data_IF_554868035091
#
_entry.id   IF_554868035091
#
_cell.length_a   1.000
_cell.length_b   1.000
_cell.length_c   1.000
_cell.angle_alpha   90.00
_cell.angle_beta   90.00
_cell.angle_gamma   90.00
#
_symmetry.space_group_name_H-M   'P 1'
#
loop_
_entity.id
_entity.type
_entity.pdbx_description
1 polymer ?
#
# COMPACT_ATOMS: atom_id res chain seq x y z
N UNK A 1 -0.49 -17.03 -9.38
CA UNK A 1 -0.44 -16.10 -10.43
C UNK A 1 0.82 -16.83 -11.37
N UNK A 2 0.94 -17.21 -11.85
CA UNK A 2 2.17 -18.13 -12.96
C UNK A 2 3.34 -16.88 -13.59
N UNK A 3 2.54 -15.95 -14.19
CA UNK A 3 3.47 -14.75 -14.40
C UNK A 3 2.88 -13.51 -14.16
N UNK A 4 3.17 -13.64 -12.91
CA UNK A 4 2.51 -12.25 -11.68
C UNK A 4 4.10 -11.22 -11.44
N UNK A 5 4.38 -10.05 -11.39
CA UNK A 5 4.29 -8.87 -10.81
C UNK A 5 4.08 -8.11 -9.96
N UNK A 6 5.23 -8.12 -8.70
CA UNK A 6 4.49 -6.97 -8.19
C UNK A 6 5.55 -5.55 -8.03
N UNK A 7 5.06 -4.39 -8.21
CA UNK A 7 5.92 -3.69 -8.17
C UNK A 7 5.10 -2.25 -7.61
N UNK A 8 5.77 -1.71 -6.80
CA UNK A 8 5.47 0.13 -6.18
C UNK A 8 6.24 0.86 -7.21
N UNK A 9 5.01 1.69 -6.92
CA UNK A 9 4.77 2.73 -7.89
C UNK A 9 5.06 4.36 -7.36
N UNK A 10 6.28 4.72 -7.79
CA UNK A 10 6.75 6.18 -7.40
C UNK A 10 5.33 7.31 -7.20
N UNK A 11 4.33 7.21 -6.92
CA UNK A 11 3.23 8.53 -6.96
C UNK A 11 2.65 8.56 -4.95
N UNK A 12 2.22 9.66 -5.05
CA UNK A 12 2.07 10.29 -3.63
C UNK A 12 0.81 9.69 -3.18
N UNK A 13 -0.15 9.41 -4.20
CA UNK A 13 -1.63 9.25 -3.88
C UNK A 13 -1.94 7.73 -3.21
N UNK A 14 -2.57 7.44 -1.87
CA UNK A 14 -3.25 6.19 -1.82
C UNK A 14 -3.74 5.75 -2.42
N UNK A 15 -3.20 4.46 -3.07
CA UNK A 15 -3.47 3.32 -4.30
C UNK A 15 -3.09 2.26 -4.06
N UNK A 16 -3.59 0.83 -4.24
CA UNK A 16 -3.21 0.09 -4.90
C UNK A 16 -4.20 -0.71 -5.97
N UNK A 17 -3.36 -2.02 -6.92
CA UNK A 17 -4.56 -1.81 -7.98
C UNK A 17 -3.70 -3.20 -8.37
N UNK A 18 -4.79 -4.02 -9.08
CA UNK A 18 -4.69 -4.88 -10.20
C UNK A 18 -4.93 -4.90 -11.66
N UNK A 19 -3.70 -5.13 -12.36
CA UNK A 19 -4.21 -5.25 -13.63
C UNK A 19 -3.48 -6.43 -14.79
N UNK A 20 -4.32 -6.97 -15.74
CA UNK A 20 -3.84 -8.00 -16.84
C UNK A 20 -3.19 -7.36 -18.07
N UNK A 21 -2.39 -7.49 -18.49
CA UNK A 21 -1.93 -7.41 -20.32
C UNK A 21 -1.10 -8.65 -20.45
N UNK A 22 -2.20 -8.76 -21.80
CA UNK A 22 -1.70 -10.32 -22.33
C UNK A 22 -1.89 -11.38 -21.20
N UNK A 23 -0.23 -12.29 -21.11
CA UNK A 23 -1.15 -13.28 -20.03
C UNK A 23 -0.02 -12.76 -18.51
N UNK A 24 0.27 -11.64 -18.38
CA UNK A 24 1.12 -10.53 -17.47
C UNK A 24 0.07 -10.19 -16.79
N UNK A 25 0.52 -10.58 -15.60
CA UNK A 25 -0.33 -9.81 -13.81
C UNK A 25 0.39 -9.43 -13.25
N UNK A 26 -0.01 -8.12 -12.66
CA UNK A 26 0.38 -6.84 -12.27
C UNK A 26 -0.30 -6.45 -10.99
N UNK A 27 0.15 -6.59 -9.87
CA UNK A 27 -0.06 -6.15 -9.20
C UNK A 27 1.00 -4.47 -8.40
N UNK A 28 0.01 -3.26 -8.20
CA UNK A 28 0.86 -2.22 -8.01
C UNK A 28 0.29 -1.57 -6.56
N UNK A 29 1.51 -1.27 -5.91
CA UNK A 29 1.03 -0.41 -4.81
C UNK A 29 1.45 1.14 -5.46
N UNK A 30 0.68 2.05 -4.60
CA UNK A 30 1.79 3.67 -4.86
C UNK A 30 2.18 3.86 -3.26
N UNK A 31 3.62 4.25 -3.27
CA UNK A 31 4.43 4.70 -2.54
C UNK A 31 3.36 5.37 -1.15
N UNK A 32 2.72 6.47 -1.57
CA UNK A 32 1.99 7.39 -0.80
C UNK A 32 0.97 6.10 -0.04
N UNK A 33 0.68 4.89 -0.62
CA UNK A 33 -0.31 4.11 0.13
C UNK A 33 0.58 3.43 1.67
N UNK A 34 2.09 2.92 1.29
CA UNK A 34 3.22 2.32 2.00
C UNK A 34 3.44 3.45 3.09
N UNK A 35 3.96 4.71 2.69
CA UNK A 35 4.11 5.91 3.71
C UNK A 35 3.03 5.90 4.59
N UNK A 36 1.58 6.08 4.02
CA UNK A 36 0.44 6.43 4.89
C UNK A 36 0.27 5.37 6.08
N UNK A 37 0.26 4.38 5.06
CA UNK A 37 0.32 2.89 6.48
C UNK A 37 1.09 3.03 7.51
N UNK A 38 2.80 3.16 7.18
CA UNK A 38 3.74 3.31 7.92
C UNK A 38 3.65 4.28 8.95
N UNK A 39 2.99 5.55 8.57
CA UNK A 39 2.82 6.65 9.39
C UNK A 39 1.77 6.91 10.45
N UNK A 40 0.60 6.08 9.86
CA UNK A 40 -0.93 5.42 10.86
C UNK A 40 -0.42 4.51 11.61
N UNK A 41 0.85 3.44 11.16
CA UNK A 41 0.54 2.49 12.23
C UNK A 41 2.06 2.65 13.22
N UNK A 42 3.15 4.23 12.88
CA UNK A 42 3.53 4.93 13.72
C UNK A 42 3.10 5.92 14.84
N UNK A 43 1.68 6.24 14.35
CA UNK A 43 1.05 7.42 15.65
C UNK A 43 0.67 6.19 16.39
N UNK A 44 -0.27 5.05 16.23
CA UNK A 44 -1.05 4.04 17.03
C UNK A 44 0.18 3.70 18.23
N UNK A 45 1.55 3.64 17.62
CA UNK A 45 2.63 3.19 18.68
C UNK A 45 3.34 4.47 19.36
N UNK A 46 3.18 5.61 19.53
CA UNK A 46 3.01 6.48 19.56
C UNK A 46 1.77 6.98 20.59
N UNK A 47 0.75 6.90 20.49
CA UNK A 47 -0.19 7.15 21.35
C UNK A 47 -0.12 6.37 22.58
N UNK A 48 -0.62 7.18 23.95
CA UNK A 48 -0.53 6.83 25.25
C UNK A 48 -2.21 6.04 25.96
N UNK A 49 -3.11 6.16 24.74
CA UNK A 49 -4.49 5.77 24.34
C UNK A 49 -4.67 4.27 24.23
N UNK A 50 -3.58 3.71 22.96
CA UNK A 50 -4.05 2.78 22.52
C UNK A 50 -3.03 1.68 22.99
N UNK A 51 -3.41 0.29 22.79
CA UNK A 51 -2.31 -0.88 23.11
C UNK A 51 -1.84 -0.73 24.52
N UNK A 52 -2.68 -0.30 25.51
CA UNK A 52 -1.88 0.05 26.95
C UNK A 52 -0.94 -0.81 27.55
N UNK A 53 -0.76 -1.93 27.32
CA UNK A 53 0.00 -3.45 27.77
C UNK A 53 0.97 -3.99 27.03
N UNK A 54 1.14 -3.00 26.27
CA UNK A 54 2.13 -3.47 25.06
C UNK A 54 3.25 -2.31 25.06
N UNK A 55 4.53 -2.79 25.91
CA UNK A 55 5.89 -2.00 26.11
C UNK A 55 5.79 -1.01 27.26
N UNK A 56 6.90 -0.04 27.30
CA UNK A 56 6.95 0.60 28.13
C UNK A 56 6.40 2.12 27.72
N UNK A 57 5.28 2.78 28.21
CA UNK A 57 5.02 3.78 27.95
C UNK A 57 5.30 5.24 28.11
N UNK A 58 6.46 5.30 29.40
CA UNK A 58 7.28 6.59 29.86
C UNK A 58 8.40 6.52 29.09
N UNK A 59 8.98 4.83 28.48
CA UNK A 59 10.59 5.03 27.45
C UNK A 59 9.65 5.36 25.96
N UNK A 60 8.66 5.29 25.71
CA UNK A 60 7.96 5.67 24.32
C UNK A 60 8.18 7.28 24.44
N UNK A 61 7.90 8.01 25.56
CA UNK A 61 7.61 9.26 25.36
C UNK A 61 9.15 10.56 25.62
N UNK A 62 9.58 9.48 26.41
CA UNK A 62 11.47 10.39 26.31
C UNK A 62 12.34 10.37 25.59
N UNK A 63 12.17 9.32 24.36
CA UNK A 63 13.10 8.85 23.59
C UNK A 63 12.84 8.95 22.25
N UNK A 64 12.14 9.90 21.75
CA UNK A 64 11.21 9.82 20.58
C UNK A 64 12.68 10.32 19.56
N UNK A 65 12.68 9.44 18.31
CA UNK A 65 13.91 9.94 17.39
C UNK A 65 13.03 9.80 16.06
N UNK A 66 13.48 10.87 15.32
CA UNK A 66 12.83 11.23 14.22
C UNK A 66 13.72 9.72 12.95
N UNK A 67 13.65 9.08 12.10
CA UNK A 67 14.07 8.29 11.23
C UNK A 67 13.31 8.46 9.72
N UNK A 68 14.72 8.06 8.90
CA UNK A 68 13.96 7.93 7.61
C UNK A 68 13.76 7.03 6.98
N UNK A 69 12.57 6.26 6.67
CA UNK A 69 12.79 5.05 6.11
C UNK A 69 12.55 4.68 4.66
N UNK A 70 13.56 4.23 3.04
CA UNK A 70 13.28 4.01 1.87
C UNK A 70 12.11 3.56 1.83
N UNK A 71 11.63 3.87 0.97
CA UNK A 71 10.43 3.25 -0.02
C UNK A 71 10.57 2.81 -1.27
N UNK A 72 10.73 3.70 -2.24
CA UNK A 72 12.05 3.64 -3.33
C UNK A 72 13.11 3.01 -3.13
N UNK A 73 13.74 2.64 -4.38
CA UNK A 73 15.06 2.74 -4.99
C UNK A 73 15.46 3.96 -5.15
N UNK A 74 14.55 4.91 -5.51
CA UNK A 74 15.01 5.83 -6.37
C UNK A 74 14.77 7.34 -5.21
N UNK A 75 14.97 6.56 -3.88
CA UNK A 75 14.86 7.76 -2.97
C UNK A 75 13.46 8.31 -2.35
N UNK A 76 12.46 7.75 -2.32
CA UNK A 76 11.28 7.95 -1.99
C UNK A 76 11.46 7.39 -0.35
N UNK A 77 11.06 8.36 0.34
CA UNK A 77 11.89 8.76 1.89
C UNK A 77 10.40 8.47 2.60
N UNK A 78 10.29 8.20 3.72
CA UNK A 78 9.00 8.54 4.47
C UNK A 78 9.95 8.79 6.23
N UNK A 79 9.26 9.97 6.61
CA UNK A 79 10.25 10.12 7.78
C UNK A 79 8.87 9.72 9.32
N UNK A 80 9.50 8.82 10.05
CA UNK A 80 8.58 8.36 11.32
C UNK A 80 9.56 8.78 12.62
N UNK A 81 8.62 8.62 13.61
CA UNK A 81 8.95 9.33 14.88
C UNK A 81 9.22 8.37 15.68
N UNK A 82 9.95 7.74 15.79
CA UNK A 82 10.07 6.02 16.50
C UNK A 82 10.20 6.47 17.93
N UNK A 83 9.16 5.38 18.40
CA UNK A 83 9.55 5.25 19.97
C UNK A 83 10.64 4.74 20.98
N UNK A 84 10.46 5.52 21.88
CA UNK A 84 12.09 5.07 22.55
C UNK A 84 11.98 3.41 23.18
N UNK A 85 10.53 3.02 22.72
CA UNK A 85 10.47 1.56 23.48
C UNK A 85 10.87 0.44 22.38
N UNK A 86 11.49 -0.36 22.06
CA UNK A 86 11.31 -1.33 21.19
C UNK A 86 10.24 -2.44 20.63
N UNK A 87 9.65 -2.64 22.15
CA UNK A 87 8.28 -3.39 22.00
C UNK A 87 7.25 -2.81 20.92
N UNK A 88 6.81 -1.23 21.53
CA UNK A 88 5.95 -0.72 20.52
C UNK A 88 6.27 -0.44 19.45
N UNK A 89 7.73 -0.56 19.13
CA UNK A 89 8.07 -0.05 17.81
C UNK A 89 8.28 -1.70 17.08
N UNK A 90 8.40 -2.67 17.25
CA UNK A 90 8.07 -3.58 16.60
C UNK A 90 6.87 -3.89 16.30
N UNK A 91 6.07 -3.48 17.35
CA UNK A 91 4.71 -4.10 17.05
C UNK A 91 3.61 -3.15 16.08
N UNK A 92 4.63 -1.67 15.95
CA UNK A 92 4.02 -0.72 14.52
C UNK A 92 4.73 -1.55 13.71
N UNK A 93 5.46 -2.24 13.35
CA UNK A 93 6.03 -2.42 12.32
C UNK A 93 5.42 -3.87 12.01
N UNK A 94 5.28 -4.52 12.27
CA UNK A 94 3.76 -5.83 12.48
C UNK A 94 2.54 -5.15 11.67
N UNK A 95 1.72 -3.79 12.58
CA UNK A 95 0.54 -3.20 12.14
C UNK A 95 0.93 -2.88 10.68
N UNK A 96 1.88 -2.72 10.13
CA UNK A 96 2.54 -1.97 8.91
C UNK A 96 2.31 -2.88 7.98
N UNK A 97 2.90 -3.59 8.06
CA UNK A 97 3.30 -5.06 7.24
C UNK A 97 2.15 -6.09 7.12
N UNK A 98 0.90 -6.18 8.20
CA UNK A 98 -0.39 -7.26 7.71
C UNK A 98 -1.09 -6.03 7.18
N UNK A 99 -0.91 -4.90 7.21
CA UNK A 99 -1.41 -3.86 6.08
C UNK A 99 -1.34 -3.92 4.53
N UNK A 100 0.02 -3.64 4.66
CA UNK A 100 0.25 -3.68 3.13
C UNK A 100 -0.29 -5.13 2.76
N UNK A 101 0.42 -6.19 3.26
CA UNK A 101 -0.19 -7.42 3.03
C UNK A 101 -1.61 -7.83 2.45
N UNK A 102 -1.85 -7.14 3.35
CA UNK A 102 -4.23 -7.37 3.42
C UNK A 102 -4.03 -6.34 1.90
N UNK A 103 -3.98 -4.89 1.81
CA UNK A 103 -4.12 -4.73 0.26
C UNK A 103 -3.46 -5.49 -0.96
N UNK A 104 -1.83 -5.86 -0.75
CA UNK A 104 -1.73 -6.69 -2.10
C UNK A 104 -2.43 -7.70 -2.10
N UNK A 105 -3.31 -8.50 -1.12
CA UNK A 105 -3.71 -9.89 -1.29
C UNK A 105 -5.07 -9.73 -1.81
N UNK A 106 -5.64 -8.32 -1.40
CA UNK A 106 -6.95 -7.88 -1.47
C UNK A 106 -6.85 -7.28 -3.35
N UNK A 107 -5.94 -7.22 -4.11
CA UNK A 107 -5.62 -6.72 -4.99
C UNK A 107 -5.20 -8.20 -5.72
N UNK A 108 -4.70 -9.05 -5.57
CA UNK A 108 -4.21 -10.35 -5.94
C UNK A 108 -5.75 -11.07 -5.87
N UNK A 109 -6.83 -11.23 -5.18
CA UNK A 109 -8.00 -11.73 -5.27
C UNK A 109 -8.93 -11.03 -6.66
N UNK A 110 -8.76 -9.72 -6.32
CA UNK A 110 -9.28 -9.36 -7.77
C UNK A 110 -9.02 -10.22 -9.01
N UNK A 111 -7.63 -10.43 -9.20
CA UNK A 111 -7.24 -11.13 -10.55
C UNK A 111 -7.66 -12.71 -10.54
N UNK A 112 -7.71 -13.42 -9.40
CA UNK A 112 -8.21 -14.69 -8.87
C UNK A 112 -10.15 -14.57 -9.49
N UNK A 113 -10.75 -13.68 -9.05
CA UNK A 113 -11.92 -13.60 -8.76
C UNK A 113 -12.33 -12.87 -10.22
N UNK A 114 -11.03 -12.83 -11.40
CA UNK A 114 -11.65 -12.63 -12.57
C UNK A 114 -12.18 -10.99 -12.94
N UNK A 115 -12.16 -10.48 -11.98
CA UNK A 115 -12.59 -9.03 -11.68
C UNK A 115 -12.17 -8.34 -12.53
N UNK A 116 -10.87 -7.97 -13.08
CA UNK A 116 -9.68 -7.27 -13.56
C UNK A 116 -10.59 -7.79 -15.34
N UNK A 117 -10.66 -8.60 -15.26
CA UNK A 117 -10.68 -9.11 -16.78
C UNK A 117 -12.16 -8.66 -17.35
N UNK A 118 -13.03 -8.90 -16.18
CA UNK A 118 -14.18 -8.31 -16.58
C UNK A 118 -14.17 -6.32 -17.04
N UNK A 119 -13.57 -5.88 -15.89
CA UNK A 119 -13.32 -4.42 -16.17
C UNK A 119 -13.10 -4.05 -17.17
N UNK A 120 -11.50 -5.17 -18.00
CA UNK A 120 -10.52 -4.49 -19.17
C UNK A 120 -11.63 -4.63 -19.91
N UNK A 121 -12.61 -5.88 -20.62
CA UNK A 121 -13.90 -6.05 -21.63
C UNK A 121 -14.97 -5.31 -21.28
N UNK A 122 -15.11 -4.84 -20.28
CA UNK A 122 -16.25 -4.11 -20.67
C UNK A 122 -15.31 -2.20 -21.07
N UNK A 123 -14.39 -1.72 -20.35
CA UNK A 123 -13.64 -0.54 -20.95
C UNK A 123 -12.95 -1.18 -22.17
N UNK A 124 -13.01 -2.23 -22.78
CA UNK A 124 -12.77 -2.06 -24.45
C UNK A 124 -14.08 -2.02 -25.36
N UNK A 125 -14.79 -2.46 -25.11
CA UNK A 125 -16.35 -2.29 -25.37
C UNK A 125 -17.21 -0.51 -25.34
N UNK A 126 -16.53 -0.45 -24.73
CA UNK A 126 -17.08 1.40 -23.85
C UNK A 126 -16.35 2.10 -25.37
N UNK A 127 -14.84 1.82 -25.09
CA UNK A 127 -13.97 2.51 -25.87
C UNK A 127 -14.15 2.55 -27.51
N UNK A 128 -14.86 1.14 -27.77
CA UNK A 128 -15.18 0.88 -29.30
C UNK A 128 -16.56 1.70 -29.68
N UNK A 129 -17.42 1.48 -28.96
CA UNK A 129 -18.44 2.26 -28.89
C UNK A 129 -17.85 3.93 -29.24
N UNK A 130 -17.29 4.57 -28.52
CA UNK A 130 -16.85 5.68 -28.78
C UNK A 130 -16.04 6.09 -30.00
N UNK A 131 -15.50 5.11 -30.37
CA UNK A 131 -14.93 5.13 -31.97
C UNK A 131 -15.55 5.15 -33.02
N UNK A 132 -16.32 4.34 -32.98
CA UNK A 132 -17.75 4.07 -33.78
C UNK A 132 -18.40 5.12 -34.03
N UNK A 133 -19.02 6.29 -33.13
CA UNK A 133 -19.43 7.31 -32.88
C UNK A 133 -18.56 8.45 -33.66
N UNK A 134 -17.45 8.66 -33.85
CA UNK A 134 -16.99 9.47 -34.23
C UNK A 134 -16.79 9.29 -35.58
N UNK A 135 -16.65 8.10 -36.17
CA UNK A 135 -16.67 7.99 -37.59
C UNK A 135 -17.98 8.15 -38.25
N UNK A 136 -19.34 8.69 -37.38
CA UNK A 136 -20.38 8.74 -37.88
C UNK A 136 -20.81 9.96 -38.23
N UNK A 137 -19.88 11.22 -37.71
CA UNK A 137 -20.06 12.56 -37.91
C UNK A 137 -18.75 13.19 -39.23
#
# INVERSE_FOLDING_TARGET
MPNGFFIIINDEQVNAFAMKKNDISVVAINAGSIKKIMYSANLIMLSDKILLGIGDMSACRENIIAEEYPITEDGDNVLLYISGDSTREAVGYMIANLAVRFMLYHEIEHHEEGHVKRFNDKYSLFCKEVSNDKERI
#
